data_IF_603836168947
#
_entry.id   IF_603836168947
#
_cell.length_a   1.000
_cell.length_b   1.000
_cell.length_c   1.000
_cell.angle_alpha   90.00
_cell.angle_beta   90.00
_cell.angle_gamma   90.00
#
_symmetry.space_group_name_H-M   'P 1'
#
loop_
_entity.id
_entity.type
_entity.pdbx_description
1 polymer ?
#
# COMPACT_ATOMS: atom_id res chain seq x y z
N UNK A 1 15.03 24.75 -4.48
CA UNK A 1 15.93 24.01 -3.39
C UNK A 1 16.66 25.14 -2.44
N UNK A 2 17.32 25.56 -2.66
CA UNK A 2 18.50 26.50 -2.27
C UNK A 2 17.75 27.80 -0.80
N UNK A 3 16.45 28.36 -1.97
CA UNK A 3 15.41 29.00 -1.10
C UNK A 3 14.67 28.09 0.14
N UNK A 4 14.43 26.95 -0.02
CA UNK A 4 14.27 26.11 1.18
C UNK A 4 15.10 25.48 2.11
N UNK A 5 16.34 25.51 1.75
CA UNK A 5 17.55 25.23 2.69
C UNK A 5 17.74 26.51 3.63
N UNK A 6 17.55 28.06 2.95
CA UNK A 6 17.91 29.17 3.22
C UNK A 6 16.99 29.46 4.36
N UNK A 7 15.37 29.04 4.41
CA UNK A 7 14.63 29.45 5.27
C UNK A 7 13.98 30.75 4.52
N UNK A 8 14.13 31.08 2.93
CA UNK A 8 13.54 32.18 2.60
C UNK A 8 12.48 31.79 2.14
N UNK A 9 10.72 32.40 3.23
CA UNK A 9 9.69 32.48 3.50
C UNK A 9 9.38 32.70 2.16
N UNK A 10 9.37 34.51 1.44
CA UNK A 10 9.12 35.42 0.40
C UNK A 10 9.98 34.83 -0.82
N UNK A 11 11.00 34.31 -0.86
CA UNK A 11 11.52 33.94 -2.16
C UNK A 11 10.47 32.34 -2.63
N UNK A 12 10.08 31.21 -1.43
CA UNK A 12 9.88 30.54 -1.82
C UNK A 12 7.77 30.53 -2.02
N UNK A 13 7.27 31.00 -1.51
CA UNK A 13 5.79 31.28 -2.21
C UNK A 13 6.26 32.86 -3.75
N UNK A 14 7.10 33.33 -3.60
CA UNK A 14 7.17 33.68 -5.32
C UNK A 14 7.30 33.06 -6.46
N UNK A 15 8.15 31.66 -6.02
CA UNK A 15 8.64 30.69 -7.15
C UNK A 15 7.12 29.53 -7.01
N UNK A 16 6.46 29.39 -6.84
CA UNK A 16 4.90 29.27 -6.37
C UNK A 16 3.70 29.95 -7.13
N UNK A 17 3.98 31.30 -7.28
CA UNK A 17 2.82 32.44 -7.13
C UNK A 17 3.49 32.27 -8.75
N UNK A 18 4.74 32.30 -9.39
CA UNK A 18 4.83 32.87 -10.81
C UNK A 18 4.51 31.52 -11.45
N UNK A 19 5.09 30.28 -11.11
CA UNK A 19 4.53 28.94 -11.76
C UNK A 19 2.74 28.95 -12.17
N UNK A 20 1.91 28.99 -11.05
CA UNK A 20 0.99 29.46 -11.21
C UNK A 20 0.48 30.19 -12.18
N UNK A 21 1.14 31.67 -12.09
CA UNK A 21 1.34 32.90 -12.96
C UNK A 21 1.19 32.13 -14.19
N UNK A 22 1.83 31.18 -14.42
CA UNK A 22 2.47 30.52 -15.91
C UNK A 22 1.62 29.31 -15.94
N UNK A 23 0.44 29.48 -15.66
CA UNK A 23 -0.76 28.42 -16.15
C UNK A 23 -0.05 26.88 -15.66
N UNK A 24 0.81 26.66 -14.88
CA UNK A 24 1.21 25.23 -14.63
C UNK A 24 0.30 24.64 -13.68
N UNK A 25 -0.42 23.75 -13.65
CA UNK A 25 -0.88 23.22 -13.14
C UNK A 25 -0.93 23.13 -11.40
N UNK A 26 -2.04 22.66 -10.36
CA UNK A 26 -0.96 22.75 -8.99
C UNK A 26 -1.04 21.32 -8.27
N UNK A 27 -1.89 20.55 -9.32
CA UNK A 27 -1.37 19.04 -9.71
C UNK A 27 -0.10 18.52 -10.03
N UNK A 28 0.24 18.92 -11.48
CA UNK A 28 1.87 18.80 -11.48
C UNK A 28 2.92 19.65 -10.78
N UNK A 29 2.59 20.68 -10.38
CA UNK A 29 3.46 21.44 -9.23
C UNK A 29 3.06 20.46 -7.59
N UNK A 30 2.81 20.20 -7.73
CA UNK A 30 2.68 18.96 -6.38
C UNK A 30 3.31 17.46 -7.09
N UNK A 31 2.84 17.05 -8.24
CA UNK A 31 3.67 15.43 -8.39
C UNK A 31 5.20 16.01 -9.06
N UNK A 32 5.77 16.77 -9.65
CA UNK A 32 6.59 17.45 -10.13
C UNK A 32 7.81 18.16 -9.82
N UNK A 33 6.97 18.67 -8.62
CA UNK A 33 7.87 20.32 -7.84
C UNK A 33 8.07 19.51 -6.71
N UNK A 34 6.86 19.85 -5.38
CA UNK A 34 7.10 19.40 -4.49
C UNK A 34 7.02 18.12 -3.80
N UNK A 35 6.89 17.26 -4.63
CA UNK A 35 7.13 15.51 -4.00
C UNK A 35 8.88 15.33 -4.38
N UNK A 36 9.24 15.26 -5.78
CA UNK A 36 10.50 15.29 -5.77
C UNK A 36 11.52 16.19 -4.94
N UNK A 37 11.45 17.34 -4.60
CA UNK A 37 11.96 18.35 -3.54
C UNK A 37 12.14 17.40 -2.67
N UNK A 38 10.47 17.13 -1.79
CA UNK A 38 10.78 16.37 -0.42
C UNK A 38 11.75 15.01 -0.07
N UNK A 39 11.44 14.39 -1.98
CA UNK A 39 12.63 12.95 -1.99
C UNK A 39 13.88 13.85 -1.86
N UNK A 40 14.58 14.09 -2.51
CA UNK A 40 15.82 15.13 -2.61
C UNK A 40 15.83 15.61 -1.60
N UNK A 41 15.46 16.30 -0.65
CA UNK A 41 15.48 16.65 1.03
C UNK A 41 15.71 15.88 1.53
N UNK A 42 15.12 14.55 1.69
CA UNK A 42 15.34 13.37 3.07
C UNK A 42 16.49 12.79 2.31
N UNK A 43 16.82 12.30 0.72
CA UNK A 43 18.35 12.19 0.60
C UNK A 43 19.52 13.09 0.87
N UNK A 44 19.33 14.09 0.95
CA UNK A 44 20.30 15.11 1.21
C UNK A 44 20.68 14.80 3.01
N UNK A 45 19.46 14.87 3.54
CA UNK A 45 19.72 14.65 5.14
C UNK A 45 20.35 13.20 5.38
N UNK A 46 19.92 11.95 4.72
CA UNK A 46 20.73 10.24 4.74
C UNK A 46 21.75 10.54 4.56
N UNK A 47 22.10 11.66 3.41
CA UNK A 47 23.45 11.52 2.88
C UNK A 47 24.71 12.32 3.54
N UNK A 48 24.40 12.84 5.15
CA UNK A 48 25.32 13.87 5.46
C UNK A 48 25.34 14.86 4.74
N UNK A 49 24.45 14.94 3.72
CA UNK A 49 24.53 16.47 3.12
C UNK A 49 24.01 17.80 3.47
N UNK A 50 23.36 17.68 4.36
CA UNK A 50 22.37 19.07 5.46
C UNK A 50 22.33 18.28 6.55
N UNK A 51 22.03 19.63 7.69
CA UNK A 51 21.92 19.15 9.20
C UNK A 51 20.02 18.94 9.63
N UNK A 52 19.93 18.50 10.52
CA UNK A 52 18.22 17.99 10.48
C UNK A 52 17.55 19.70 10.89
N UNK A 53 18.72 21.08 11.31
CA UNK A 53 17.61 22.32 11.47
C UNK A 53 17.66 22.51 9.96
N UNK A 54 18.61 22.12 8.78
CA UNK A 54 17.77 23.04 7.64
C UNK A 54 17.14 22.22 6.87
N UNK A 55 16.84 20.52 7.19
CA UNK A 55 15.64 19.59 6.95
C UNK A 55 14.14 20.56 6.96
N UNK A 56 14.20 20.76 8.71
CA UNK A 56 13.37 21.11 9.12
C UNK A 56 12.52 22.62 8.59
N UNK A 57 13.76 23.29 8.53
CA UNK A 57 13.28 24.45 7.92
C UNK A 57 12.90 24.11 5.96
N UNK A 58 13.38 23.24 5.15
CA UNK A 58 13.33 23.05 4.04
C UNK A 58 11.62 22.49 4.24
N UNK A 59 11.13 21.60 4.85
CA UNK A 59 10.02 20.78 4.92
C UNK A 59 8.61 21.09 5.34
N UNK A 60 8.90 22.72 6.47
CA UNK A 60 8.03 23.50 6.73
C UNK A 60 7.54 24.68 5.57
N UNK A 61 8.91 24.44 4.99
CA UNK A 61 8.27 25.45 3.95
C UNK A 61 7.60 24.69 2.48
N UNK A 62 7.98 23.46 2.72
CA UNK A 62 7.46 22.36 1.32
C UNK A 62 6.28 22.47 1.94
N UNK A 63 5.78 21.89 3.07
CA UNK A 63 4.58 22.12 3.02
C UNK A 63 3.50 23.15 3.20
N UNK A 64 4.06 24.27 3.46
CA UNK A 64 3.53 25.60 3.14
C UNK A 64 3.45 26.22 1.97
N UNK A 65 3.52 25.38 0.80
CA UNK A 65 3.62 25.37 0.09
C UNK A 65 2.66 24.40 -1.17
N UNK A 66 3.20 22.95 -0.43
CA UNK A 66 1.95 22.14 -0.36
C UNK A 66 0.42 22.31 -0.18
N UNK A 67 -0.09 23.11 1.29
CA UNK A 67 -1.08 23.79 1.18
C UNK A 67 -2.00 24.31 0.67
N UNK A 68 -0.92 25.36 0.17
CA UNK A 68 -1.32 26.31 -1.03
C UNK A 68 -1.83 26.16 -2.43
N UNK A 69 -1.38 24.89 -2.82
CA UNK A 69 -1.48 24.06 -3.83
C UNK A 69 -2.42 23.28 -3.75
N UNK A 70 -3.04 22.52 -2.58
CA UNK A 70 -3.61 21.40 -2.36
C UNK A 70 -5.41 22.10 -2.41
N UNK A 71 -5.20 23.31 -2.11
CA UNK A 71 -6.44 24.56 -2.15
C UNK A 71 -6.88 24.64 -2.88
N UNK A 72 -6.01 24.39 -4.09
CA UNK A 72 -6.41 25.04 -5.64
C UNK A 72 -6.83 23.21 -6.71
N UNK A 73 -6.46 22.52 -5.99
CA UNK A 73 -7.16 21.22 -6.20
C UNK A 73 -8.57 20.61 -7.08
N UNK A 74 -8.65 20.41 -8.24
CA UNK A 74 -9.93 19.92 -8.28
C UNK A 74 -10.66 18.69 -7.72
N UNK A 75 -11.96 18.51 -7.55
CA UNK A 75 -12.06 17.53 -6.34
C UNK A 75 -13.42 16.99 -7.07
N UNK A 76 -12.92 15.89 -7.83
CA UNK A 76 -13.90 14.80 -9.05
C UNK A 76 -15.03 14.35 -7.78
N UNK A 77 -16.31 14.30 -7.94
CA UNK A 77 -17.51 13.54 -7.55
C UNK A 77 -16.99 12.31 -6.59
N UNK A 78 -17.96 11.74 -5.62
CA UNK A 78 -17.98 11.23 -4.71
C UNK A 78 -17.91 9.85 -5.57
N UNK A 79 -16.62 8.92 -5.58
CA UNK A 79 -16.41 7.25 -6.19
C UNK A 79 -17.21 6.64 -5.28
N UNK A 80 -17.73 6.93 -4.15
CA UNK A 80 -18.31 6.09 -3.21
C UNK A 80 -16.88 4.93 -2.22
N UNK A 81 -15.87 5.20 -2.68
CA UNK A 81 -14.68 4.80 -1.88
C UNK A 81 -14.06 5.48 -0.80
N UNK A 82 -14.26 4.36 0.29
CA UNK A 82 -12.84 5.08 1.58
C UNK A 82 -11.85 4.54 1.61
N UNK A 83 -10.88 6.03 2.22
CA UNK A 83 -9.41 5.34 2.03
C UNK A 83 -9.11 5.94 3.48
N UNK A 84 -8.33 5.49 4.56
CA UNK A 84 -7.78 5.73 5.69
C UNK A 84 -6.00 5.72 5.48
N UNK A 85 -5.65 6.86 5.84
CA UNK A 85 -3.93 7.40 5.51
C UNK A 85 -3.24 7.53 7.12
N UNK A 86 -2.23 6.42 7.10
CA UNK A 86 -1.50 7.11 8.24
C UNK A 86 -0.53 6.61 7.76
N UNK A 87 0.63 7.38 8.88
CA UNK A 87 2.19 7.75 8.26
C UNK A 87 2.96 7.42 9.74
N UNK A 88 4.28 7.61 8.99
CA UNK A 88 5.21 7.86 10.29
C UNK A 88 5.70 8.72 10.84
N UNK A 89 6.13 9.30 12.21
CA UNK A 89 6.01 10.71 13.18
C UNK A 89 6.88 11.38 12.25
N UNK A 90 7.45 11.29 11.55
CA UNK A 90 8.67 12.02 11.40
C UNK A 90 7.89 13.27 10.49
N UNK A 91 8.31 14.74 10.12
CA UNK A 91 7.55 15.65 9.54
C UNK A 91 7.73 14.86 7.75
N UNK A 92 8.79 14.38 7.21
CA UNK A 92 8.54 14.34 5.56
C UNK A 92 7.50 13.42 5.52
N UNK A 93 7.12 12.50 6.50
CA UNK A 93 6.46 10.92 6.61
C UNK A 93 4.89 12.05 6.82
N UNK A 94 4.69 12.66 7.73
CA UNK A 94 3.68 13.24 7.79
C UNK A 94 3.19 14.54 6.13
N UNK A 95 3.94 15.26 5.83
CA UNK A 95 4.32 15.25 4.28
C UNK A 95 3.82 14.59 2.93
N UNK A 96 3.97 13.87 3.07
CA UNK A 96 3.91 12.75 2.40
C UNK A 96 2.76 11.79 2.17
N UNK A 97 2.33 11.82 3.31
CA UNK A 97 0.55 11.07 3.94
C UNK A 97 -0.39 11.95 3.48
N UNK A 98 0.00 13.46 4.07
CA UNK A 98 -0.61 14.70 3.54
C UNK A 98 -0.68 14.81 1.72
N UNK A 99 0.28 14.55 1.40
CA UNK A 99 -0.29 14.46 -0.41
C UNK A 99 -1.05 13.17 -0.70
N UNK A 100 -0.36 12.04 -0.28
CA UNK A 100 -1.53 10.90 -0.84
C UNK A 100 -2.75 11.59 -0.44
N UNK A 101 -3.27 12.00 0.59
CA UNK A 101 -4.46 11.98 0.97
C UNK A 101 -5.43 13.61 0.08
N UNK A 102 -4.25 14.49 -0.09
CA UNK A 102 -4.78 15.54 -0.59
C UNK A 102 -5.28 14.87 -2.51
N UNK A 103 -4.32 13.48 -3.01
CA UNK A 103 -4.43 13.73 -4.30
C UNK A 103 -5.90 12.15 -4.30
N UNK A 104 -6.00 11.54 -3.35
CA UNK A 104 -7.14 10.76 -3.33
C UNK A 104 -8.41 11.50 -2.77
N UNK A 105 -8.64 12.83 -2.32
CA UNK A 105 -9.54 13.74 -2.31
C UNK A 105 -9.86 13.95 -3.70
N UNK A 106 -8.52 14.49 -4.16
CA UNK A 106 -8.71 15.08 -6.08
C UNK A 106 -9.42 14.01 -6.80
N UNK A 107 -9.19 12.34 -6.32
CA UNK A 107 -9.28 11.64 -7.38
C UNK A 107 -11.29 11.00 -6.94
N UNK A 108 -11.63 11.90 -6.13
CA UNK A 108 -13.38 11.72 -5.64
C UNK A 108 -13.35 10.50 -4.66
N UNK A 109 -12.26 10.38 -3.76
CA UNK A 109 -12.34 8.76 -2.80
C UNK A 109 -13.06 10.06 -1.44
N UNK A 110 -13.28 9.61 -0.97
CA UNK A 110 -13.61 9.63 0.89
C UNK A 110 -12.58 9.64 1.54
N UNK A 111 -11.65 10.45 2.09
CA UNK A 111 -10.67 10.35 2.71
C UNK A 111 -10.35 10.73 4.39
N UNK A 112 -10.06 10.12 5.15
CA UNK A 112 -9.49 10.27 6.27
C UNK A 112 -7.84 9.96 6.84
N UNK A 113 -7.18 11.44 7.09
CA UNK A 113 -5.95 11.39 7.27
C UNK A 113 -5.77 11.34 8.53
N UNK A 114 -4.81 9.92 9.01
CA UNK A 114 -4.73 10.97 10.85
C UNK A 114 -3.31 10.51 11.31
N UNK A 115 -2.47 11.09 10.67
CA UNK A 115 -1.25 11.20 10.55
C UNK A 115 -0.20 9.86 11.21
N UNK A 116 0.80 10.39 11.49
CA UNK A 116 1.75 9.63 12.53
C UNK A 116 1.20 9.65 14.32
N UNK A 117 1.70 8.25 14.96
CA UNK A 117 2.28 8.42 16.28
C UNK A 117 0.66 7.99 17.14
N UNK A 118 -0.46 7.17 15.82
CA UNK A 118 -1.51 6.54 15.96
C UNK A 118 -1.41 5.04 17.22
N UNK A 119 -1.79 5.27 17.91
CA UNK A 119 -1.29 3.37 18.63
C UNK A 119 -2.13 2.30 17.77
N UNK A 120 -1.94 1.59 17.51
CA UNK A 120 -2.47 -0.03 17.26
C UNK A 120 -3.98 -0.09 17.38
N UNK A 121 -3.66 -0.33 18.67
CA UNK A 121 -5.25 -0.54 19.47
C UNK A 121 -6.55 1.17 18.45
N UNK A 122 -6.09 1.89 18.51
CA UNK A 122 -6.80 3.36 17.89
C UNK A 122 -7.10 2.79 16.24
N UNK A 123 -5.74 2.46 16.06
CA UNK A 123 -6.15 2.26 14.30
C UNK A 123 -7.21 1.30 14.03
N UNK A 124 -6.95 0.17 14.77
CA UNK A 124 -7.87 -1.25 14.87
C UNK A 124 -9.56 -0.13 15.15
N UNK A 125 -9.77 0.12 16.10
CA UNK A 125 -11.04 0.87 16.13
C UNK A 125 -11.38 1.87 15.05
N UNK A 126 -10.49 2.59 14.86
CA UNK A 126 -11.13 3.80 13.46
C UNK A 126 -11.25 2.95 12.45
N UNK A 127 -10.30 2.02 12.30
CA UNK A 127 -10.88 0.59 10.38
C UNK A 127 -12.48 -0.03 10.89
N UNK A 128 -12.50 -0.15 12.37
CA UNK A 128 -13.53 -0.82 12.60
C UNK A 128 -15.27 -0.39 12.68
N UNK A 129 -14.63 1.29 12.77
CA UNK A 129 -16.15 2.18 12.66
C UNK A 129 -16.05 2.79 11.33
N UNK A 130 -14.92 3.39 10.71
CA UNK A 130 -15.31 4.17 9.34
C UNK A 130 -15.07 2.80 8.39
N UNK A 131 -14.67 1.81 8.36
CA UNK A 131 -14.87 0.86 7.23
C UNK A 131 -14.41 0.87 5.74
N UNK A 132 -13.06 1.50 5.88
CA UNK A 132 -12.35 1.95 4.15
C UNK A 132 -12.16 0.38 3.71
N UNK A 133 -12.27 1.22 2.46
CA UNK A 133 -11.56 0.23 1.44
C UNK A 133 -10.17 -0.24 1.35
N UNK A 134 -9.77 1.04 1.76
CA UNK A 134 -8.22 1.12 1.43
C UNK A 134 -7.70 2.11 2.95
N UNK A 135 -6.75 0.75 3.42
CA UNK A 135 -5.55 1.42 4.23
C UNK A 135 -4.25 1.66 3.82
N UNK A 136 -3.60 2.89 3.51
CA UNK A 136 -2.34 3.61 3.18
C UNK A 136 -1.81 3.85 4.72
N UNK A 137 -0.50 2.98 4.33
CA UNK A 137 0.58 2.92 5.46
C UNK A 137 1.96 3.94 4.82
N UNK A 138 1.81 4.97 4.64
CA UNK A 138 2.86 5.97 4.30
C UNK A 138 4.03 5.70 5.27
N UNK A 139 5.45 5.45 4.32
CA UNK A 139 6.61 5.46 5.28
C UNK A 139 7.79 5.37 4.31
N UNK A 140 9.06 6.21 4.91
CA UNK A 140 10.37 6.58 4.53
C UNK A 140 11.22 6.25 5.22
N UNK A 141 11.12 5.82 6.72
CA UNK A 141 11.77 5.14 7.39
C UNK A 141 12.16 4.10 7.39
N UNK A 142 13.32 2.74 7.45
CA UNK A 142 13.18 1.28 7.93
C UNK A 142 12.64 1.61 9.10
N UNK A 143 12.64 2.20 10.07
CA UNK A 143 12.72 1.94 11.50
C UNK A 143 11.11 1.46 11.88
N UNK A 144 10.32 1.73 10.61
CA UNK A 144 8.67 2.03 10.73
C UNK A 144 7.85 0.91 10.24
N UNK A 145 9.09 -0.08 9.28
CA UNK A 145 8.66 -0.93 8.81
C UNK A 145 8.09 -2.38 9.78
N UNK A 146 8.41 -2.50 11.05
CA UNK A 146 8.24 -4.01 11.63
C UNK A 146 7.20 -3.73 12.10
N UNK A 147 7.16 -2.18 12.71
CA UNK A 147 5.11 -1.89 13.00
C UNK A 147 4.29 -2.19 12.31
N UNK A 148 4.49 -1.88 11.10
CA UNK A 148 3.50 -1.77 10.07
C UNK A 148 3.13 -3.53 9.78
N UNK A 149 3.86 -4.14 9.78
CA UNK A 149 4.45 -5.59 9.42
C UNK A 149 3.41 -6.17 10.55
N UNK A 150 3.67 -5.70 11.89
CA UNK A 150 2.49 -6.77 13.05
C UNK A 150 1.25 -5.74 13.04
N UNK A 151 1.01 -4.45 12.52
CA UNK A 151 -0.40 -4.19 12.57
C UNK A 151 -1.36 -5.21 11.33
N UNK A 152 -0.29 -5.55 10.26
CA UNK A 152 -0.95 -5.95 8.89
C UNK A 152 -1.23 -7.32 9.45
N UNK A 153 -0.67 -8.25 10.10
CA UNK A 153 -0.44 -9.85 10.68
C UNK A 153 -1.65 -9.36 11.41
N UNK A 154 -1.59 -8.30 12.48
CA UNK A 154 -2.93 -8.43 13.34
C UNK A 154 -4.38 -8.33 12.81
N UNK A 155 -4.04 -7.20 11.54
CA UNK A 155 -5.43 -6.87 11.00
C UNK A 155 -5.94 -8.08 10.19
N UNK A 156 -4.78 -8.81 10.11
CA UNK A 156 -5.57 -10.94 9.21
C UNK A 156 -5.57 -10.85 10.41
N UNK A 157 -5.23 -11.56 11.50
CA UNK A 157 -5.92 -11.91 12.57
C UNK A 157 -6.78 -12.22 12.77
N UNK A 158 -7.64 -11.02 13.51
CA UNK A 158 -8.55 -10.59 13.78
C UNK A 158 -10.03 -10.64 12.39
N UNK A 159 -8.89 -10.54 11.39
CA UNK A 159 -10.45 -10.98 10.22
C UNK A 159 -11.52 -9.83 10.07
N UNK A 160 -11.15 -8.33 10.37
CA UNK A 160 -11.90 -7.45 10.70
C UNK A 160 -11.96 -6.74 9.39
N UNK A 161 -13.03 -6.33 8.49
CA UNK A 161 -13.25 -5.72 6.94
C UNK A 161 -12.02 -6.64 5.85
N UNK A 162 -12.72 -7.85 5.83
CA UNK A 162 -11.69 -8.94 4.94
C UNK A 162 -11.93 -8.27 3.57
N UNK A 163 -12.58 -7.50 3.40
CA UNK A 163 -12.47 -6.96 1.63
C UNK A 163 -11.62 -5.63 1.46
N UNK A 164 -11.23 -4.88 2.93
CA UNK A 164 -10.02 -3.70 2.94
C UNK A 164 -8.43 -4.47 2.43
N UNK A 165 -8.10 -3.22 1.34
CA UNK A 165 -7.24 -3.48 0.98
C UNK A 165 -5.75 -2.89 1.43
N UNK A 166 -4.86 -3.26 1.87
CA UNK A 166 -3.23 -2.52 2.79
C UNK A 166 -2.50 -2.34 1.37
N UNK A 167 -2.35 -0.65 1.48
CA UNK A 167 -1.12 -0.12 0.41
C UNK A 167 -0.05 0.29 1.21
N UNK A 168 1.30 -0.15 0.81
CA UNK A 168 2.74 0.51 1.31
C UNK A 168 2.85 1.41 0.37
N UNK A 169 3.30 2.76 0.75
CA UNK A 169 3.05 3.82 -0.17
C UNK A 169 4.60 4.01 -0.04
N UNK A 170 5.29 4.79 -0.55
CA UNK A 170 6.80 5.55 -0.73
C UNK A 170 7.86 5.12 0.07
N UNK A 171 8.77 6.58 -0.35
CA UNK A 171 10.18 6.12 0.57
C UNK A 171 10.97 4.86 0.94
N UNK A 172 10.73 4.06 2.26
CA UNK A 172 11.30 2.84 1.80
C UNK A 172 10.84 1.80 1.16
N UNK A 173 9.88 1.81 1.27
CA UNK A 173 8.90 0.69 0.40
C UNK A 173 9.32 1.17 -1.78
N UNK A 174 9.34 2.32 -1.71
CA UNK A 174 10.28 2.53 -2.90
C UNK A 174 11.48 1.93 -2.89
N UNK A 175 12.28 1.97 -2.14
CA UNK A 175 14.03 1.96 -2.09
C UNK A 175 13.87 0.51 -1.96
N UNK A 176 13.28 0.20 -1.55
CA UNK A 176 13.42 -2.06 -1.21
C UNK A 176 12.38 -2.45 -1.69
N UNK A 177 12.48 -3.18 -3.20
CA UNK A 177 11.78 -3.80 -3.78
C UNK A 177 11.50 -4.90 -2.84
N UNK A 178 10.01 -5.37 -3.23
CA UNK A 178 9.90 -6.95 -2.74
C UNK A 178 9.11 -6.42 -1.08
N UNK A 179 9.51 -5.40 -0.55
CA UNK A 179 9.65 -5.15 1.04
C UNK A 179 8.39 -5.01 1.53
N UNK A 180 6.88 -4.87 0.58
CA UNK A 180 5.78 -4.47 0.49
C UNK A 180 5.10 -5.93 0.96
N UNK A 181 5.25 -6.62 0.03
CA UNK A 181 5.29 -8.48 -0.83
C UNK A 181 5.43 -9.27 0.71
N UNK A 182 6.72 -8.66 1.45
CA UNK A 182 7.69 -9.87 2.36
C UNK A 182 6.48 -9.36 3.54
N UNK A 183 6.20 -8.05 3.78
CA UNK A 183 5.87 -7.80 5.05
C UNK A 183 3.94 -7.97 5.29
N UNK A 184 3.38 -8.46 4.10
CA UNK A 184 2.10 -8.78 3.37
C UNK A 184 1.15 -7.48 3.02
N UNK A 185 1.52 -6.46 2.32
CA UNK A 185 0.76 -5.32 1.80
C UNK A 185 -0.07 -6.53 0.68
N UNK A 186 -1.26 -5.80 0.63
CA UNK A 186 -1.99 -5.89 -0.48
C UNK A 186 -1.66 -5.25 -2.08
N UNK A 187 -1.43 -4.04 -1.64
CA UNK A 187 -0.61 -2.96 -2.67
C UNK A 187 0.84 -2.21 -2.52
N UNK A 188 1.20 -1.88 -3.24
CA UNK A 188 2.52 -1.32 -3.21
C UNK A 188 2.28 -0.16 -4.46
N UNK A 189 2.93 1.18 -3.78
CA UNK A 189 2.89 2.53 -4.75
C UNK A 189 3.96 3.10 -4.54
N UNK A 190 5.13 3.37 -5.52
CA UNK A 190 6.67 4.50 -5.23
C UNK A 190 6.36 5.57 -4.70
N UNK A 191 4.93 6.29 -5.16
CA UNK A 191 4.39 7.80 -4.14
C UNK A 191 3.05 8.03 -4.79
N UNK A 192 2.47 9.19 -4.17
CA UNK A 192 1.07 9.01 -3.62
C UNK A 192 0.33 9.42 -5.12
N UNK A 193 1.02 9.55 -6.22
CA UNK A 193 0.38 9.64 -7.86
C UNK A 193 -0.32 8.13 -7.85
N UNK A 194 1.23 7.75 -8.28
CA UNK A 194 1.11 5.85 -7.92
C UNK A 194 0.36 5.35 -7.35
N UNK A 195 -0.22 5.70 -6.21
CA UNK A 195 -0.91 5.47 -5.35
C UNK A 195 -2.50 5.40 -5.65
N UNK A 196 -3.17 6.35 -5.96
CA UNK A 196 -4.17 6.63 -6.46
C UNK A 196 -4.56 5.56 -7.69
N UNK A 197 -3.75 5.81 -9.03
CA UNK A 197 -3.97 4.88 -10.13
C UNK A 197 -3.98 3.66 -9.69
N UNK A 198 -2.96 3.10 -8.66
CA UNK A 198 -2.88 1.53 -8.28
C UNK A 198 -4.41 0.96 -7.41
N UNK A 199 -4.65 2.09 -6.72
CA UNK A 199 -5.80 1.75 -5.94
C UNK A 199 -7.32 1.90 -6.80
N UNK A 200 -7.38 2.37 -8.20
CA UNK A 200 -7.78 2.01 -8.80
C UNK A 200 -8.28 1.09 -9.88
N UNK A 201 -7.31 0.85 -10.56
CA UNK A 201 -6.78 -0.13 -11.29
C UNK A 201 -6.60 -1.37 -10.70
N UNK A 202 -5.83 -1.42 -9.28
CA UNK A 202 -6.36 -3.04 -8.66
C UNK A 202 -6.81 -3.35 -7.41
N UNK A 203 -8.36 -2.76 -7.71
CA UNK A 203 -9.43 -3.22 -6.50
C UNK A 203 -9.66 -4.38 -5.75
N UNK A 204 -9.36 -5.51 -6.31
CA UNK A 204 -9.45 -6.46 -5.97
C UNK A 204 -8.22 -7.64 -5.60
N UNK A 205 -7.11 -7.00 -5.76
CA UNK A 205 -6.03 -7.47 -5.35
C UNK A 205 -5.73 -7.83 -4.02
N UNK A 206 -5.33 -9.11 -3.56
CA UNK A 206 -4.66 -9.11 -2.20
C UNK A 206 -3.83 -10.29 -2.23
N UNK A 207 -2.46 -10.03 -0.92
CA UNK A 207 -1.94 -10.76 -0.96
C UNK A 207 -1.39 -12.06 -0.85
N UNK A 208 -0.49 -12.83 -1.55
CA UNK A 208 -0.61 -14.18 -1.00
C UNK A 208 0.10 -14.50 0.05
N UNK A 209 -0.50 -15.69 0.91
CA UNK A 209 0.70 -16.04 1.71
C UNK A 209 1.89 -16.76 1.03
N UNK A 210 2.37 -16.93 -0.01
CA UNK A 210 3.68 -17.29 -0.79
C UNK A 210 4.55 -15.82 -0.98
N UNK A 211 3.80 -14.61 -0.82
CA UNK A 211 5.07 -13.60 -1.07
C UNK A 211 5.66 -13.13 0.14
N UNK A 212 5.33 -13.83 1.14
CA UNK A 212 6.04 -13.55 2.50
C UNK A 212 7.25 -14.91 2.61
N UNK A 213 8.40 -14.18 2.69
CA UNK A 213 9.51 -15.47 3.12
C UNK A 213 9.76 -16.03 4.39
N UNK A 214 9.15 -15.00 5.34
CA UNK A 214 9.70 -15.00 6.61
C UNK A 214 8.56 -15.52 8.19
N UNK A 215 8.42 -16.82 8.35
CA UNK A 215 7.42 -17.56 8.91
C UNK A 215 6.39 -17.70 7.82
N UNK A 216 6.69 -18.57 6.70
CA UNK A 216 5.53 -18.89 5.60
C UNK A 216 5.03 -20.16 6.25
N UNK A 217 5.53 -20.89 6.45
CA UNK A 217 5.67 -22.35 6.93
C UNK A 217 4.56 -22.29 8.37
N UNK A 218 4.70 -21.57 9.17
CA UNK A 218 3.59 -21.43 9.82
C UNK A 218 2.15 -20.73 9.70
N UNK A 219 2.53 -20.05 8.47
CA UNK A 219 1.14 -19.57 8.16
C UNK A 219 0.52 -20.10 7.33
N UNK A 220 0.91 -20.80 6.12
CA UNK A 220 0.38 -21.95 5.38
C UNK A 220 -0.01 -22.83 6.13
N UNK A 221 0.12 -23.16 7.35
CA UNK A 221 -0.40 -24.64 7.90
C UNK A 221 -1.88 -23.43 9.10
N UNK A 222 -1.91 -21.96 9.35
CA UNK A 222 -2.79 -21.89 9.88
C UNK A 222 -3.80 -20.81 8.76
N UNK A 223 -3.33 -21.02 7.51
CA UNK A 223 -4.59 -20.59 6.36
C UNK A 223 -4.74 -21.70 5.44
N UNK A 224 -4.27 -23.03 6.07
CA UNK A 224 -5.12 -24.43 5.72
C UNK A 224 -5.81 -24.88 6.92
N UNK A 225 -5.30 -23.91 8.13
CA UNK A 225 -6.70 -24.44 8.62
C UNK A 225 -7.94 -23.84 9.29
N UNK A 226 -7.79 -22.58 8.62
CA UNK A 226 -8.93 -21.62 8.85
C UNK A 226 -9.92 -22.35 7.94
N UNK A 227 -9.41 -22.35 6.57
CA UNK A 227 -9.96 -23.02 4.92
C UNK A 227 -10.74 -24.44 5.36
N UNK A 228 -10.33 -25.44 6.49
CA UNK A 228 -10.54 -26.01 6.80
C UNK A 228 -11.93 -25.75 7.80
N UNK A 229 -11.46 -25.22 8.87
CA UNK A 229 -12.53 -24.46 9.64
C UNK A 229 -13.65 -23.75 8.54
N UNK A 230 -13.55 -23.18 8.09
CA UNK A 230 -14.47 -22.40 7.49
C UNK A 230 -15.75 -23.57 6.32
N UNK A 231 -14.28 -24.29 5.89
CA UNK A 231 -15.42 -25.37 5.26
C UNK A 231 -16.21 -25.85 6.23
N UNK A 232 -16.04 -26.56 7.21
CA UNK A 232 -16.12 -27.50 8.17
C UNK A 232 -17.88 -26.62 8.56
N UNK A 233 -18.07 -25.01 8.97
CA UNK A 233 -18.89 -24.32 9.33
C UNK A 233 -19.85 -24.11 8.09
N UNK A 234 -19.62 -24.21 6.50
CA UNK A 234 -20.19 -24.37 5.77
C UNK A 234 -21.05 -25.38 5.61
N UNK A 235 -20.27 -26.37 5.90
CA UNK A 235 -20.61 -27.91 6.06
C UNK A 235 -21.87 -28.11 6.90
N UNK A 236 -22.03 -27.13 8.54
CA UNK A 236 -22.73 -27.54 9.23
C UNK A 236 -24.14 -26.78 8.84
N UNK A 237 -24.27 -25.89 8.03
CA UNK A 237 -25.33 -25.15 7.87
C UNK A 237 -26.33 -25.68 6.77
N UNK A 238 -25.65 -26.61 5.85
CA UNK A 238 -26.56 -27.56 4.98
C UNK A 238 -27.67 -28.44 5.70
N UNK A 239 -28.62 -27.99 5.16
CA UNK A 239 -30.10 -29.01 5.77
C UNK A 239 -29.72 -30.47 5.59
N UNK A 240 -29.89 -31.10 6.69
CA UNK A 240 -29.70 -32.98 6.57
C UNK A 240 -31.45 -33.03 6.19
N UNK A 241 -31.62 -32.55 4.59
CA UNK A 241 -32.62 -33.51 4.30
C UNK A 241 -32.71 -33.85 2.59
N UNK A 242 -31.98 -34.87 2.32
CA UNK A 242 -32.89 -35.73 1.29
C UNK A 242 -32.41 -37.49 1.91
N UNK A 243 -33.22 -37.66 2.21
CA UNK A 243 -32.93 -39.48 2.64
C UNK A 243 -32.77 -39.99 1.20
N UNK A 244 -32.03 -41.36 1.47
CA UNK A 244 -31.78 -42.70 1.09
C UNK A 244 -32.43 -43.08 -0.07
N UNK A 245 -32.21 -43.67 -1.70
CA UNK A 245 -32.22 -44.54 -2.08
C UNK A 245 -31.02 -44.38 -3.49
N UNK A 246 -30.80 -46.16 -3.86
CA UNK A 246 -30.80 -47.24 -3.44
C UNK A 246 -29.54 -47.58 -3.92
N UNK A 247 -28.97 -48.65 -3.09
CA UNK A 247 -27.60 -49.42 -3.19
C UNK A 247 -28.36 -50.53 -4.71
N UNK A 248 -27.30 -50.53 -5.72
CA UNK A 248 -27.29 -51.81 -6.69
C UNK A 248 -26.17 -51.15 -7.74
N UNK A 249 -25.27 -51.98 -7.29
CA UNK A 249 -24.49 -52.84 -8.97
C UNK A 249 -24.30 -51.53 -9.76
N UNK A 250 -22.64 -52.16 -9.87
CA UNK A 250 -21.99 -52.36 -11.28
C UNK A 250 -20.19 -52.90 -10.80
N UNK A 251 -19.84 -53.91 -10.94
CA UNK A 251 -18.53 -54.37 -10.63
C UNK A 251 -17.60 -53.98 -11.87
N UNK A 252 -16.57 -54.05 -11.89
CA UNK A 252 -15.56 -54.00 -12.96
C UNK A 252 -14.75 -52.80 -13.41
N UNK A 253 -14.28 -52.17 -14.13
CA UNK A 253 -12.35 -52.82 -14.64
C UNK A 253 -11.54 -52.38 -13.86
N UNK A 254 -10.73 -52.67 -13.88
CA UNK A 254 -9.09 -52.76 -14.45
C UNK A 254 -9.02 -52.56 -15.25
N UNK A 255 -8.10 -51.73 -15.34
CA UNK A 255 -6.90 -51.58 -16.41
C UNK A 255 -6.24 -49.82 -16.66
N UNK A 256 -5.17 -50.11 -15.67
CA UNK A 256 -3.37 -50.40 -16.09
C UNK A 256 -3.25 -49.72 -17.42
N UNK A 257 -2.66 -48.40 -17.33
CA UNK A 257 -1.34 -48.24 -18.56
C UNK A 257 0.07 -47.71 -17.56
N UNK A 258 0.36 -48.37 -17.52
CA UNK A 258 2.18 -47.84 -17.18
C UNK A 258 2.46 -48.07 -18.65
N UNK A 259 3.01 -46.72 -19.52
CA UNK A 259 3.47 -46.74 -20.31
C UNK A 259 5.19 -45.71 -20.05
N UNK A 260 6.20 -46.49 -19.78
CA UNK A 260 7.46 -46.01 -20.02
C UNK A 260 7.87 -45.52 -21.32
N UNK A 261 8.50 -44.56 -21.75
CA UNK A 261 9.62 -44.33 -22.73
C UNK A 261 9.82 -42.57 -22.60
N UNK A 262 10.98 -42.00 -23.31
CA UNK A 262 11.74 -42.28 -22.91
C UNK A 262 13.43 -41.11 -23.26
N UNK A 263 14.06 -41.28 -22.24
CA UNK A 263 15.07 -40.00 -22.09
C UNK A 263 16.17 -40.58 -23.83
N UNK A 264 16.04 -38.74 -23.72
CA UNK A 264 17.39 -38.05 -25.11
C UNK A 264 17.92 -36.93 -25.28
N UNK A 265 18.67 -37.43 -24.27
CA UNK A 265 19.88 -36.25 -25.05
C UNK A 265 19.96 -36.17 -26.40
N UNK A 266 20.23 -35.01 -26.59
CA UNK A 266 21.18 -34.30 -27.32
C UNK A 266 21.41 -32.78 -28.05
N UNK A 267 22.38 -32.42 -27.75
CA UNK A 267 23.22 -31.47 -28.54
C UNK A 267 22.67 -30.12 -29.19
N UNK A 268 23.31 -28.84 -28.75
CA UNK A 268 24.37 -28.16 -29.16
C UNK A 268 24.23 -27.89 -30.65
N UNK A 269 23.56 -26.72 -31.30
CA UNK A 269 23.84 -25.52 -32.50
C UNK A 269 23.77 -24.45 -32.07
N UNK A 270 25.38 -24.28 -32.08
CA UNK A 270 25.99 -22.73 -32.42
C UNK A 270 25.25 -22.12 -34.09
N UNK A 271 25.31 -20.60 -33.99
CA UNK A 271 25.55 -19.74 -35.04
C UNK A 271 24.43 -19.25 -36.11
N UNK A 272 23.96 -18.18 -36.10
CA UNK A 272 24.57 -16.59 -36.40
C UNK A 272 24.10 -15.92 -35.73
#
# INVERSE_FOLDING_TARGET
>A
LETLLAGDRVACRKVIDNAIASSIQPYELLTQLVWPTMELLQQLYRDDRIAIAALNLATRLNRMMTDQLCGQLPRAETNDKKVLIFCGDDEPEELGGQICADLFECDGWTVRFAGGGVPDDEVLKLIGEYRPDLLVMFGTLPAGVPAVRKLIDYLREVGSCPNMQVMCCGGIYKRAEGLSEEIGADLYAPDAADAVEVANTQSAKKATVDQQTVGRTRRIRKAQARKTQQLAKVSRIAPASVLSESADDVTNDIENDDVDSEDVDNEEVESE
#
